data_IF_044989618098
#
_entry.id   IF_044989618098
#
_cell.length_a   1.000
_cell.length_b   1.000
_cell.length_c   1.000
_cell.angle_alpha   90.00
_cell.angle_beta   90.00
_cell.angle_gamma   90.00
#
_symmetry.space_group_name_H-M   'P 1'
#
loop_
_entity.id
_entity.type
_entity.pdbx_description
1 polymer ?
#
# COMPACT_ATOMS: atom_id res chain seq x y z
N UNK A 1 10.30 -3.91 -42.86
CA UNK A 1 9.38 -4.67 -43.13
C UNK A 1 9.16 -5.65 -41.09
N UNK A 2 8.26 -5.67 -41.15
CA UNK A 2 7.70 -6.61 -40.34
C UNK A 2 8.36 -7.00 -39.32
N UNK A 3 7.72 -6.60 -37.98
CA UNK A 3 8.47 -7.11 -36.35
C UNK A 3 7.36 -8.28 -36.57
N UNK A 4 7.24 -9.25 -35.85
CA UNK A 4 6.62 -10.57 -35.20
C UNK A 4 6.86 -11.94 -35.60
N UNK A 5 7.35 -12.52 -34.32
CA UNK A 5 7.15 -13.75 -34.21
C UNK A 5 8.49 -14.66 -33.60
N UNK A 6 7.39 -15.30 -32.52
CA UNK A 6 8.74 -16.30 -31.18
C UNK A 6 8.21 -15.46 -30.01
N UNK A 7 7.01 -15.05 -29.45
CA UNK A 7 6.99 -15.00 -28.23
C UNK A 7 5.76 -16.28 -27.27
N UNK A 8 5.34 -16.74 -28.22
CA UNK A 8 4.50 -18.20 -27.53
C UNK A 8 4.87 -19.40 -27.47
N UNK A 9 6.15 -19.56 -26.93
CA UNK A 9 7.07 -20.09 -26.45
C UNK A 9 6.98 -20.88 -24.32
N UNK A 10 5.93 -19.74 -23.88
CA UNK A 10 6.26 -19.57 -22.32
C UNK A 10 4.80 -20.11 -22.29
N UNK A 11 4.00 -20.36 -22.62
CA UNK A 11 2.23 -21.28 -22.19
C UNK A 11 2.21 -22.52 -22.23
N UNK A 12 3.45 -23.59 -22.66
CA UNK A 12 3.03 -24.49 -22.88
C UNK A 12 3.30 -25.46 -21.49
N UNK A 13 4.84 -25.16 -20.68
CA UNK A 13 5.53 -26.23 -19.48
C UNK A 13 5.37 -25.43 -18.20
N UNK A 14 4.61 -25.27 -17.60
CA UNK A 14 4.47 -25.32 -16.01
C UNK A 14 3.15 -26.04 -15.19
N UNK A 15 2.58 -26.45 -16.40
CA UNK A 15 1.06 -27.77 -16.50
C UNK A 15 1.32 -28.78 -15.35
N UNK A 16 2.63 -29.18 -15.37
CA UNK A 16 2.45 -30.50 -14.77
C UNK A 16 4.11 -30.78 -14.09
N UNK A 17 3.98 -30.49 -12.40
CA UNK A 17 4.88 -30.73 -11.57
C UNK A 17 3.58 -30.79 -10.11
N UNK A 18 2.79 -31.14 -10.22
CA UNK A 18 2.37 -32.79 -9.53
C UNK A 18 3.61 -33.15 -8.76
N UNK A 19 3.05 -33.01 -7.58
CA UNK A 19 4.27 -33.64 -6.74
C UNK A 19 4.19 -33.84 -5.05
N UNK A 20 3.22 -33.52 -4.47
CA UNK A 20 2.87 -34.49 -3.32
C UNK A 20 2.91 -33.79 -2.39
N UNK A 21 1.72 -33.71 -1.32
CA UNK A 21 1.28 -33.18 0.07
C UNK A 21 -0.09 -33.14 0.40
N UNK A 22 -0.88 -33.84 0.46
CA UNK A 22 -1.89 -34.29 0.97
C UNK A 22 -2.39 -33.74 2.28
N UNK A 23 -3.71 -32.66 2.64
CA UNK A 23 -2.96 -32.13 4.15
C UNK A 23 -3.37 -32.57 5.34
N UNK A 24 -2.53 -32.23 6.07
CA UNK A 24 -2.59 -32.82 7.60
C UNK A 24 -4.28 -32.72 8.27
N UNK A 25 -4.81 -32.80 8.55
CA UNK A 25 -6.34 -32.29 9.36
C UNK A 25 -5.91 -32.31 10.95
N UNK A 26 -5.64 -31.06 10.94
CA UNK A 26 -5.44 -30.23 12.45
C UNK A 26 -7.03 -30.06 13.06
N UNK A 27 -7.36 -30.71 13.83
CA UNK A 27 -8.64 -31.12 14.91
C UNK A 27 -8.28 -29.09 15.08
N UNK A 28 -9.31 -28.50 14.91
CA UNK A 28 -9.37 -27.29 15.74
C UNK A 28 -10.57 -27.13 16.14
N UNK A 29 -10.68 -26.98 17.44
CA UNK A 29 -11.92 -26.50 18.76
C UNK A 29 -12.18 -25.43 18.23
N UNK A 30 -13.47 -25.33 18.40
CA UNK A 30 -14.31 -24.02 18.35
C UNK A 30 -14.82 -23.89 20.04
N UNK A 31 -13.51 -22.60 20.40
CA UNK A 31 -14.07 -22.76 21.68
C UNK A 31 -14.50 -21.10 21.92
N UNK A 32 -16.18 -21.10 21.66
CA UNK A 32 -16.78 -19.98 22.03
C UNK A 32 -15.97 -18.46 23.05
N UNK A 33 -15.42 -18.12 22.88
CA UNK A 33 -15.23 -16.61 23.59
C UNK A 33 -16.66 -15.82 23.62
N UNK A 34 -16.98 -16.11 24.65
CA UNK A 34 -17.94 -15.07 25.64
C UNK A 34 -17.51 -13.43 25.31
N UNK A 35 -16.69 -13.47 25.06
CA UNK A 35 -16.31 -11.76 25.06
C UNK A 35 -17.85 -11.17 24.83
N UNK A 36 -17.98 -11.00 25.79
CA UNK A 36 -18.45 -9.17 26.61
C UNK A 36 -17.72 -8.35 26.20
N UNK A 37 -17.73 -7.57 24.65
CA UNK A 37 -17.42 -6.91 24.29
C UNK A 37 -17.98 -5.33 25.52
N UNK A 38 -17.24 -5.09 26.50
CA UNK A 38 -17.22 -4.25 27.37
C UNK A 38 -17.14 -3.31 26.23
N UNK A 39 -17.49 -2.45 25.22
CA UNK A 39 -16.56 -1.62 24.44
C UNK A 39 -16.92 -0.44 25.39
N UNK A 40 -15.64 0.20 26.26
CA UNK A 40 -15.23 0.65 26.87
C UNK A 40 -15.08 1.85 24.76
N UNK A 41 -16.04 2.99 25.14
CA UNK A 41 -15.75 3.88 24.14
C UNK A 41 -14.42 4.12 24.40
N UNK A 42 -13.98 3.66 22.99
CA UNK A 42 -12.77 4.55 22.99
C UNK A 42 -12.68 5.54 22.38
N UNK A 43 -12.97 6.77 23.36
CA UNK A 43 -12.78 8.11 23.13
C UNK A 43 -11.72 8.26 22.62
N UNK A 44 -11.29 8.20 21.15
CA UNK A 44 -10.79 8.52 20.57
C UNK A 44 -10.54 10.36 20.72
N UNK A 45 -9.45 10.56 21.91
CA UNK A 45 -9.27 11.63 22.15
C UNK A 45 -8.52 12.37 21.30
N UNK A 46 -9.16 12.65 19.98
CA UNK A 46 -7.88 13.17 19.20
C UNK A 46 -7.42 14.12 18.93
N UNK A 47 -5.89 14.53 20.09
CA UNK A 47 -5.55 15.10 20.38
C UNK A 47 -4.71 16.23 19.68
N UNK A 48 -5.11 17.35 19.21
CA UNK A 48 -5.09 18.09 18.11
C UNK A 48 -3.72 18.46 18.12
N UNK A 49 -3.33 17.57 17.21
CA UNK A 49 -1.42 18.23 16.96
C UNK A 49 -1.65 18.83 15.64
N UNK A 50 -0.68 20.24 16.32
CA UNK A 50 -0.25 21.08 14.82
C UNK A 50 0.18 20.29 14.29
N UNK A 51 -0.23 20.56 12.74
CA UNK A 51 0.13 19.87 10.95
C UNK A 51 1.58 20.79 10.83
N UNK A 52 2.44 19.36 10.83
CA UNK A 52 3.83 19.40 10.23
C UNK A 52 3.62 19.42 8.87
N UNK A 53 4.58 20.49 8.29
CA UNK A 53 4.61 20.53 7.07
C UNK A 53 6.32 20.89 6.26
N UNK A 54 6.61 20.65 5.64
CA UNK A 54 8.23 21.18 5.01
C UNK A 54 7.76 20.69 3.29
N UNK A 55 8.24 22.17 3.01
CA UNK A 55 8.82 22.90 1.36
C UNK A 55 9.76 21.69 0.67
N UNK A 56 9.16 21.06 -0.65
CA UNK A 56 10.03 20.40 -1.60
C UNK A 56 10.60 21.93 -2.74
N UNK A 57 11.85 21.58 -3.40
CA UNK A 57 12.25 22.68 -3.95
C UNK A 57 12.92 21.92 -5.38
N UNK A 58 12.19 22.31 -6.64
CA UNK A 58 13.27 21.49 -7.77
C UNK A 58 13.68 22.60 -8.83
N UNK A 59 13.98 22.18 -9.75
CA UNK A 59 14.64 23.39 -11.12
C UNK A 59 13.66 22.61 -12.06
N UNK A 60 12.94 23.16 -12.71
CA UNK A 60 11.89 22.63 -14.00
C UNK A 60 11.88 23.88 -15.13
N UNK A 61 12.84 23.29 -16.44
CA UNK A 61 12.70 24.53 -17.39
C UNK A 61 13.23 25.88 -17.24
N UNK A 62 14.47 25.57 -16.24
CA UNK A 62 15.15 27.11 -15.74
C UNK A 62 14.48 27.98 -14.37
N UNK A 63 13.06 27.24 -14.16
CA UNK A 63 12.40 27.97 -12.90
C UNK A 63 12.77 27.53 -11.61
N UNK A 64 12.73 27.58 -10.42
CA UNK A 64 12.57 27.12 -9.36
C UNK A 64 11.32 27.00 -8.95
N UNK A 65 10.65 25.77 -8.66
CA UNK A 65 9.54 25.48 -8.38
C UNK A 65 9.51 24.85 -6.78
N UNK A 66 8.80 25.14 -6.09
CA UNK A 66 8.26 24.73 -4.92
C UNK A 66 6.77 23.97 -4.77
N UNK A 67 6.74 23.05 -4.02
CA UNK A 67 5.54 22.53 -3.42
C UNK A 67 5.35 21.93 -1.71
N UNK A 68 4.07 22.36 -1.16
CA UNK A 68 4.13 21.99 0.13
C UNK A 68 3.74 20.33 0.35
N UNK A 69 4.18 19.52 1.06
CA UNK A 69 3.91 18.47 1.99
C UNK A 69 3.77 17.92 3.09
N UNK A 70 2.82 17.40 3.43
CA UNK A 70 2.24 17.15 5.17
C UNK A 70 3.03 16.21 5.35
N UNK A 71 3.52 16.47 6.45
CA UNK A 71 4.40 15.41 7.08
C UNK A 71 3.06 14.59 7.68
N UNK A 72 2.16 15.38 8.07
CA UNK A 72 1.16 15.25 9.67
C UNK A 72 0.16 13.79 8.49
N UNK A 73 -0.31 14.43 7.48
CA UNK A 73 -1.29 13.80 6.61
C UNK A 73 -0.80 12.69 5.29
N UNK A 74 0.59 12.90 5.20
CA UNK A 74 1.28 12.17 3.97
C UNK A 74 0.59 12.21 2.72
N UNK A 75 0.31 13.62 2.56
CA UNK A 75 0.12 13.99 1.49
C UNK A 75 0.57 15.53 0.75
N UNK A 76 0.79 15.38 -0.41
CA UNK A 76 0.69 17.10 -1.12
C UNK A 76 -0.12 17.92 -1.12
N UNK A 77 -0.15 19.12 -0.49
CA UNK A 77 -0.87 20.12 -0.09
C UNK A 77 -1.37 21.49 -0.95
N UNK A 78 -0.42 21.14 -1.97
CA UNK A 78 -0.41 22.04 -3.10
C UNK A 78 0.61 21.62 -4.11
N UNK A 79 -0.16 22.02 -5.46
CA UNK A 79 0.85 21.43 -6.68
C UNK A 79 1.94 22.25 -6.84
N UNK A 80 2.96 22.31 -7.91
CA UNK A 80 4.47 22.65 -7.80
C UNK A 80 4.02 23.97 -8.51
N UNK A 81 4.39 25.33 -7.73
CA UNK A 81 4.04 26.72 -8.34
C UNK A 81 5.82 27.49 -8.06
N UNK A 82 5.87 28.85 -8.64
CA UNK A 82 7.21 29.18 -8.59
C UNK A 82 7.66 29.52 -7.59
N UNK A 83 8.80 29.15 -6.53
CA UNK A 83 9.47 29.51 -5.53
C UNK A 83 9.21 30.74 -4.93
#
# INVERSE_FOLDING_TARGET
MRRVLTGFSIFALTVVFLGGGFSSAGEVYAAEINSKLNISGYEETSVARAEETVWYYRLQNGVTEKRLWSITRRVWLTDWMPA
#
